data_IF_890812273973
#
_entry.id   IF_890812273973
#
_cell.length_a   1.000
_cell.length_b   1.000
_cell.length_c   1.000
_cell.angle_alpha   90.00
_cell.angle_beta   90.00
_cell.angle_gamma   90.00
#
_symmetry.space_group_name_H-M   'P 1'
#
loop_
_entity.id
_entity.type
_entity.pdbx_description
1 polymer ?
#
# COMPACT_ATOMS: atom_id res chain seq x y z
N UNK A 1 24.89 -4.45 6.47
CA UNK A 1 23.38 -3.88 7.04
C UNK A 1 22.75 -4.08 8.09
N UNK A 2 22.65 -3.40 9.34
CA UNK A 2 22.01 -3.98 10.41
C UNK A 2 20.62 -3.46 10.02
N UNK A 3 19.62 -4.16 9.65
CA UNK A 3 18.26 -3.34 9.72
C UNK A 3 17.74 -3.59 11.62
N UNK A 4 17.69 -2.62 11.67
CA UNK A 4 17.94 -2.04 13.18
C UNK A 4 16.39 -3.00 13.33
N UNK A 5 15.59 -2.82 14.81
CA UNK A 5 14.39 -3.38 14.86
C UNK A 5 13.36 -2.83 14.96
N UNK A 6 13.60 -1.41 14.86
CA UNK A 6 12.96 -0.35 15.13
C UNK A 6 12.24 -0.07 13.62
N UNK A 7 12.86 -0.55 12.56
CA UNK A 7 12.42 -0.87 11.16
C UNK A 7 11.34 -1.40 10.57
N UNK A 8 11.15 -2.63 11.24
CA UNK A 8 10.52 -3.59 10.81
C UNK A 8 8.99 -3.58 11.56
N UNK A 9 8.96 -2.84 13.02
CA UNK A 9 7.96 -2.31 13.56
C UNK A 9 7.29 -0.82 12.38
N UNK A 10 7.84 0.00 12.79
CA UNK A 10 7.69 1.04 11.56
C UNK A 10 6.74 0.46 10.08
N UNK A 11 7.50 -0.17 9.45
CA UNK A 11 7.23 -0.51 8.04
C UNK A 11 5.85 -1.15 8.35
N UNK A 12 5.78 -2.33 8.95
CA UNK A 12 4.28 -3.48 9.59
C UNK A 12 3.56 -2.54 9.99
N UNK A 13 3.02 -1.27 10.59
CA UNK A 13 2.15 -0.21 10.86
C UNK A 13 2.09 0.65 9.55
N UNK A 14 3.28 1.10 8.47
CA UNK A 14 2.97 2.09 7.45
C UNK A 14 1.65 0.59 6.46
N UNK A 15 2.40 -0.13 6.27
CA UNK A 15 1.55 -1.43 5.39
C UNK A 15 -0.10 -1.71 5.91
N UNK A 16 -0.32 -1.48 7.30
CA UNK A 16 -1.66 -1.58 8.52
C UNK A 16 -2.36 -0.84 7.54
N UNK A 17 -1.71 0.66 7.96
CA UNK A 17 -2.60 1.93 7.45
C UNK A 17 -3.11 1.58 5.98
N UNK A 18 -1.63 1.52 5.12
CA UNK A 18 -2.04 1.45 3.88
C UNK A 18 -3.21 0.51 3.40
N UNK A 19 -3.21 -1.03 3.83
CA UNK A 19 -4.02 -1.86 3.19
C UNK A 19 -5.51 -1.52 4.26
N UNK A 20 -5.58 -0.65 5.11
CA UNK A 20 -7.08 -0.12 5.61
C UNK A 20 -7.43 0.86 5.04
N UNK A 21 -6.88 1.70 4.54
CA UNK A 21 -6.92 2.71 3.65
C UNK A 21 -7.32 1.85 2.39
N UNK A 22 -7.22 1.00 2.38
CA UNK A 22 -7.58 0.33 0.65
C UNK A 22 -8.84 -0.21 0.59
N UNK A 23 -9.19 -0.91 2.12
CA UNK A 23 -10.79 -2.06 2.65
C UNK A 23 -11.62 -0.81 2.19
N UNK A 24 -11.58 0.38 2.94
CA UNK A 24 -12.25 1.52 3.00
C UNK A 24 -12.87 2.29 1.82
N UNK A 25 -11.83 2.13 0.83
CA UNK A 25 -11.89 3.25 -0.35
C UNK A 25 -12.54 2.09 -1.56
N UNK A 26 -13.45 3.31 -2.50
CA UNK A 26 -14.60 2.26 -3.37
C UNK A 26 -13.37 2.31 -4.71
N UNK A 27 -12.31 3.00 -4.89
CA UNK A 27 -11.85 3.38 -6.29
C UNK A 27 -10.07 2.76 -5.49
N UNK A 28 -9.30 2.44 -6.44
CA UNK A 28 -8.01 3.18 -6.67
C UNK A 28 -7.45 4.26 -6.24
N UNK A 29 -8.02 5.23 -7.23
CA UNK A 29 -8.32 6.81 -7.40
C UNK A 29 -8.33 7.32 -5.95
N UNK A 30 -9.34 6.83 -5.43
CA UNK A 30 -9.73 7.30 -3.62
C UNK A 30 -8.46 6.88 -2.83
N UNK A 31 -7.96 5.37 -3.26
CA UNK A 31 -7.09 4.88 -1.96
C UNK A 31 -5.89 5.62 -2.19
N UNK A 32 -5.16 6.32 -3.51
CA UNK A 32 -4.26 6.59 -3.74
C UNK A 32 -4.51 8.15 -3.17
N UNK A 33 -5.30 9.36 -3.55
CA UNK A 33 -5.73 10.07 -2.93
C UNK A 33 -5.77 10.38 -1.29
N UNK A 34 -6.46 9.78 -0.44
CA UNK A 34 -6.41 9.17 0.75
C UNK A 34 -4.91 9.23 1.56
N UNK A 35 -4.04 8.08 0.80
CA UNK A 35 -2.83 7.81 1.37
C UNK A 35 -1.87 9.10 1.16
N UNK A 36 -2.02 10.04 0.06
CA UNK A 36 -1.54 11.80 -0.04
C UNK A 36 -1.35 12.33 1.16
N UNK A 37 -2.98 12.47 1.69
CA UNK A 37 -2.96 13.38 3.03
C UNK A 37 -2.18 12.68 4.79
N UNK A 38 -1.19 11.06 4.28
CA UNK A 38 -0.61 10.84 5.05
C UNK A 38 1.28 10.78 4.86
N UNK A 39 0.92 11.74 3.55
CA UNK A 39 2.67 11.40 2.87
C UNK A 39 3.21 10.38 2.47
N UNK A 40 1.69 9.37 1.92
CA UNK A 40 2.24 8.38 1.05
C UNK A 40 2.03 8.64 -0.35
N UNK A 41 2.38 7.38 -1.25
CA UNK A 41 2.55 7.23 -2.45
C UNK A 41 2.46 5.62 -3.19
N UNK A 42 1.76 5.38 -3.86
CA UNK A 42 2.25 4.19 -4.31
C UNK A 42 2.42 3.82 -5.48
N UNK A 43 3.45 2.99 -5.87
CA UNK A 43 4.55 2.67 -6.95
C UNK A 43 4.04 1.55 -7.38
N UNK A 44 3.40 1.16 -8.86
CA UNK A 44 3.03 -0.49 -9.64
C UNK A 44 4.51 -0.50 -9.72
N UNK A 45 5.38 -1.65 -9.72
CA UNK A 45 5.89 -2.58 -10.08
C UNK A 45 5.96 -3.62 -10.98
N UNK A 46 6.69 -4.40 -11.31
CA UNK A 46 6.57 -5.82 -12.28
C UNK A 46 6.57 -6.87 -11.02
N UNK A 47 6.91 -6.77 -9.21
CA UNK A 47 6.75 -7.61 -8.87
C UNK A 47 5.79 -7.51 -7.64
N UNK A 48 4.73 -6.35 -8.19
CA UNK A 48 3.58 -5.84 -7.58
C UNK A 48 3.77 -4.39 -6.85
N UNK A 49 3.05 -3.76 -5.78
CA UNK A 49 3.60 -2.58 -5.42
C UNK A 49 4.32 -2.36 -4.00
N UNK A 50 4.60 -0.93 -4.49
CA UNK A 50 5.59 -0.55 -3.49
C UNK A 50 5.21 0.82 -2.71
N UNK A 51 5.08 1.08 -1.35
CA UNK A 51 4.76 1.80 -0.51
C UNK A 51 5.99 2.78 -0.66
N UNK A 52 6.06 4.16 -1.01
CA UNK A 52 6.67 5.32 -0.75
C UNK A 52 6.87 6.76 0.13
N UNK A 53 7.18 7.44 0.19
CA UNK A 53 7.63 8.15 1.05
C UNK A 53 7.48 9.73 -0.09
N UNK A 54 6.14 10.22 0.09
CA UNK A 54 6.13 11.36 -0.82
C UNK A 54 7.17 12.49 -0.29
N UNK A 55 7.79 12.28 1.25
CA UNK A 55 8.66 13.42 1.36
C UNK A 55 9.98 13.56 0.57
N UNK A 56 10.27 12.10 0.83
CA UNK A 56 11.94 12.04 0.40
C UNK A 56 11.97 11.12 -0.74
N UNK A 57 11.15 10.51 -1.06
CA UNK A 57 10.58 9.53 -2.71
C UNK A 57 11.54 8.00 -2.17
N UNK A 58 11.55 7.78 -0.52
CA UNK A 58 12.27 6.50 -0.43
C UNK A 58 10.77 5.29 -0.01
N UNK A 59 11.69 4.08 -0.13
CA UNK A 59 10.65 2.64 -0.62
C UNK A 59 10.38 2.51 0.73
N UNK A 60 9.48 2.53 1.43
CA UNK A 60 9.15 2.15 2.80
C UNK A 60 8.90 0.89 2.75
N UNK A 61 7.63 -0.43 1.89
CA UNK A 61 7.19 -1.30 2.40
C UNK A 61 6.43 -1.99 1.00
N UNK A 62 6.79 -3.30 0.60
CA UNK A 62 5.90 -3.69 -0.56
C UNK A 62 4.55 -4.27 0.47
N UNK A 63 3.23 -3.90 -0.22
CA UNK A 63 1.93 -4.31 -0.27
C UNK A 63 2.15 -5.63 -1.44
N UNK A 64 1.32 -6.88 0.06
CA UNK A 64 0.85 -7.94 -0.71
C UNK A 64 0.21 -8.02 -1.91
N UNK A 65 0.00 -8.62 -3.14
CA UNK A 65 -0.29 -8.69 -4.13
C UNK A 65 -2.03 -9.12 -3.82
N UNK A 66 -2.98 -7.91 -3.74
CA UNK A 66 -4.45 -8.14 -3.57
C UNK A 66 -4.20 -9.32 -5.05
N UNK A 67 -4.73 -10.79 -4.25
CA UNK A 67 -4.66 -11.33 -5.26
C UNK A 67 -5.81 -11.46 -6.37
N UNK A 68 -5.96 -11.76 -7.57
CA UNK A 68 -7.01 -11.54 -8.70
C UNK A 68 -8.38 -12.04 -8.77
N UNK A 69 -8.74 -12.89 -7.29
CA UNK A 69 -9.63 -13.28 -7.08
C UNK A 69 -10.81 -12.23 -6.48
N UNK A 70 -10.82 -11.21 -5.99
CA UNK A 70 -11.32 -10.50 -5.79
C UNK A 70 -12.53 -9.72 -6.67
N UNK A 71 -11.69 -9.66 -7.68
CA UNK A 71 -12.27 -8.54 -8.57
C UNK A 71 -13.78 -9.66 -9.50
N UNK A 72 -13.35 -10.68 -9.96
CA UNK A 72 -14.14 -11.76 -10.56
C UNK A 72 -15.31 -11.76 -10.37
N UNK A 73 -15.88 -12.14 -8.62
CA UNK A 73 -17.08 -12.13 -8.17
C UNK A 73 -18.57 -11.29 -8.07
N UNK A 74 -18.16 -10.29 -8.62
CA UNK A 74 -19.33 -9.18 -8.67
C UNK A 74 -19.79 -8.83 -10.02
N UNK A 75 -19.65 -9.87 -11.22
CA UNK A 75 -20.24 -9.26 -12.60
C UNK A 75 -20.57 -10.79 -13.11
N UNK A 76 -21.18 -11.98 -11.87
CA UNK A 76 -21.80 -12.95 -12.67
C UNK A 76 -23.36 -12.89 -11.59
N UNK A 77 -24.38 -12.57 -12.38
CA UNK A 77 -25.83 -12.66 -11.54
C UNK A 77 -26.54 -12.49 -12.97
#
# INVERSE_FOLDING_TARGET
MKHDPIDTELTAKICDIVLHERSMSLSEREWKYRLRGYGYAIRDTDAGRVVTSLINGSDLCTLPEAQPEDSAMHYAA
#
